data_IF_996255036593
#
_entry.id   IF_996255036593
#
_cell.length_a   1.000
_cell.length_b   1.000
_cell.length_c   1.000
_cell.angle_alpha   90.00
_cell.angle_beta   90.00
_cell.angle_gamma   90.00
#
_symmetry.space_group_name_H-M   'P 1'
#
loop_
_entity.id
_entity.type
_entity.pdbx_description
1 polymer ?
#
# COMPACT_ATOMS: atom_id res chain seq x y z
N UNK A 1 -23.86 7.00 -9.41
CA UNK A 1 -22.59 6.78 -8.71
C UNK A 1 -23.11 7.60 -7.98
N UNK A 2 -22.91 7.45 -6.13
CA UNK A 2 -23.43 8.52 -5.24
C UNK A 2 -22.08 8.85 -4.88
N UNK A 3 -22.14 10.24 -4.78
CA UNK A 3 -21.01 10.93 -4.28
C UNK A 3 -21.21 10.90 -2.46
N UNK A 4 -20.02 11.26 -2.12
CA UNK A 4 -20.52 11.03 -0.02
C UNK A 4 -20.69 13.06 -0.10
N UNK A 5 -21.36 13.20 1.23
CA UNK A 5 -21.76 14.61 1.31
C UNK A 5 -20.69 15.49 1.06
N UNK A 6 -19.04 15.23 1.35
CA UNK A 6 -18.04 15.90 1.29
C UNK A 6 -18.04 16.06 0.13
N UNK A 7 -18.10 15.00 -0.73
CA UNK A 7 -17.66 15.24 -2.26
C UNK A 7 -18.53 16.30 -3.03
N UNK A 8 -19.83 16.14 -2.94
CA UNK A 8 -21.04 17.07 -2.96
C UNK A 8 -20.49 18.63 -2.89
N UNK A 9 -20.24 18.32 -1.41
CA UNK A 9 -19.75 20.04 -1.10
C UNK A 9 -18.28 20.56 -2.17
N UNK A 10 -17.61 19.45 -2.15
CA UNK A 10 -16.01 20.00 -3.11
C UNK A 10 -16.77 20.31 -4.32
N UNK A 11 -17.47 19.06 -5.34
CA UNK A 11 -18.21 19.54 -6.40
C UNK A 11 -19.23 20.97 -6.63
N UNK A 12 -20.18 20.97 -5.65
CA UNK A 12 -21.11 22.33 -5.41
C UNK A 12 -20.07 23.79 -5.24
N UNK A 13 -18.91 23.78 -4.87
CA UNK A 13 -17.97 24.96 -4.35
C UNK A 13 -17.56 25.08 -5.98
N UNK A 14 -16.88 24.15 -6.83
CA UNK A 14 -16.43 24.54 -7.68
C UNK A 14 -17.58 24.58 -8.62
N UNK A 15 -18.77 24.07 -9.18
CA UNK A 15 -19.71 24.27 -9.60
C UNK A 15 -20.20 26.14 -9.76
N UNK A 16 -20.18 26.24 -8.37
CA UNK A 16 -20.50 27.96 -7.71
C UNK A 16 -19.37 28.45 -9.05
N UNK A 17 -18.16 28.54 -8.49
CA UNK A 17 -17.07 29.22 -9.12
C UNK A 17 -17.40 29.38 -10.79
N UNK A 18 -17.26 28.39 -11.34
CA UNK A 18 -17.54 28.39 -12.63
C UNK A 18 -18.92 29.28 -13.20
N UNK A 19 -19.89 29.22 -12.46
CA UNK A 19 -20.98 30.51 -12.43
C UNK A 19 -20.47 31.38 -12.67
N UNK A 20 -19.25 31.99 -12.02
CA UNK A 20 -18.75 33.23 -11.28
C UNK A 20 -19.51 33.95 -10.46
N UNK A 21 -19.63 33.22 -8.89
CA UNK A 21 -19.68 33.20 -8.39
C UNK A 21 -18.48 33.88 -7.25
N UNK A 22 -18.16 34.42 -6.48
CA UNK A 22 -16.97 35.08 -5.93
C UNK A 22 -16.73 33.97 -4.61
N UNK A 23 -15.14 33.63 -4.78
CA UNK A 23 -14.42 32.34 -4.00
C UNK A 23 -14.65 32.68 -2.47
N UNK A 24 -14.71 33.96 -2.18
CA UNK A 24 -15.29 34.33 -0.59
C UNK A 24 -16.89 34.48 -0.42
N UNK A 25 -17.59 34.42 -1.43
CA UNK A 25 -18.97 33.85 -0.96
C UNK A 25 -19.17 32.80 -0.83
N UNK A 26 -18.38 31.92 -1.33
CA UNK A 26 -18.36 30.40 -2.01
C UNK A 26 -18.43 29.55 -0.66
N UNK A 27 -17.08 29.57 0.17
CA UNK A 27 -16.38 29.01 1.47
C UNK A 27 -16.93 29.79 2.12
N UNK A 28 -17.08 30.83 2.56
CA UNK A 28 -18.15 31.57 3.41
C UNK A 28 -19.50 30.96 3.56
N UNK A 29 -20.52 30.62 2.78
CA UNK A 29 -21.40 29.85 3.31
C UNK A 29 -21.63 28.29 3.00
N UNK A 30 -20.43 28.23 2.44
CA UNK A 30 -20.27 26.24 2.78
C UNK A 30 -19.45 26.17 4.92
N UNK A 31 -19.39 26.97 5.20
CA UNK A 31 -18.62 27.58 6.31
C UNK A 31 -17.02 26.45 6.04
N UNK A 32 -16.22 26.87 5.36
CA UNK A 32 -15.53 26.14 5.03
C UNK A 32 -14.00 27.13 5.17
N UNK A 33 -12.91 27.19 5.08
CA UNK A 33 -11.61 28.02 4.91
C UNK A 33 -11.45 28.40 3.21
N UNK A 34 -10.69 29.31 3.56
CA UNK A 34 -10.18 30.11 1.99
C UNK A 34 -9.28 28.83 1.76
N UNK A 35 -8.28 28.05 2.83
CA UNK A 35 -7.45 27.08 2.06
C UNK A 35 -7.75 25.66 1.53
N UNK A 36 -9.14 25.44 2.03
CA UNK A 36 -10.08 24.38 1.40
C UNK A 36 -10.43 24.37 -0.05
N UNK A 37 -11.01 25.99 0.07
CA UNK A 37 -11.17 26.28 -1.16
C UNK A 37 -10.06 26.14 -2.27
N UNK A 38 -8.99 27.00 -2.41
CA UNK A 38 -8.06 26.61 -2.78
C UNK A 38 -7.56 25.46 -2.94
N UNK A 39 -7.04 24.65 -2.16
CA UNK A 39 -6.94 22.87 -2.39
C UNK A 39 -8.36 22.72 -3.62
N UNK A 40 -9.23 22.76 -3.02
CA UNK A 40 -10.19 21.73 -4.45
C UNK A 40 -9.92 22.40 -6.11
N UNK A 41 -9.44 23.59 -5.88
CA UNK A 41 -9.52 25.12 -6.96
C UNK A 41 -8.40 24.17 -7.47
N UNK A 42 -7.48 24.44 -7.09
CA UNK A 42 -6.13 23.43 -7.55
C UNK A 42 -6.32 22.19 -8.21
N UNK A 43 -6.98 21.26 -7.13
CA UNK A 43 -7.31 19.58 -8.12
C UNK A 43 -8.31 19.97 -9.22
N UNK A 44 -8.94 21.19 -9.30
CA UNK A 44 -10.03 20.75 -10.47
C UNK A 44 -9.16 21.69 -11.47
N UNK A 45 -8.29 22.73 -11.25
CA UNK A 45 -7.44 22.83 -12.28
C UNK A 45 -6.76 21.81 -13.23
N UNK A 46 -6.07 20.53 -11.93
CA UNK A 46 -5.09 19.45 -12.79
C UNK A 46 -5.85 18.80 -14.05
N UNK A 47 -7.05 18.48 -14.19
CA UNK A 47 -8.11 18.01 -15.10
C UNK A 47 -8.17 16.65 -14.76
N UNK A 48 -7.28 16.17 -13.46
CA UNK A 48 -7.97 14.84 -13.04
C UNK A 48 -9.52 14.59 -12.94
N UNK A 49 -9.46 12.92 -13.43
CA UNK A 49 -11.16 12.63 -13.15
C UNK A 49 -11.28 12.34 -11.67
N UNK A 50 -11.94 12.49 -10.90
CA UNK A 50 -12.30 12.57 -9.70
C UNK A 50 -11.33 13.49 -8.70
N UNK A 51 -10.98 14.59 -9.47
CA UNK A 51 -10.23 15.25 -8.42
C UNK A 51 -11.19 15.75 -6.85
N UNK A 52 -12.56 15.49 -6.47
CA UNK A 52 -13.06 15.74 -5.74
C UNK A 52 -12.88 14.19 -4.49
N UNK A 53 -12.84 13.32 -5.14
CA UNK A 53 -12.04 12.26 -4.13
C UNK A 53 -10.80 12.84 -3.37
N UNK A 54 -11.14 11.58 -1.79
CA UNK A 54 -10.33 11.59 -0.76
C UNK A 54 -8.95 11.35 -1.66
N UNK A 55 -7.85 11.48 -1.85
CA UNK A 55 -6.34 11.12 -1.90
C UNK A 55 -6.04 9.79 -0.57
N UNK A 56 -5.39 8.81 -0.78
CA UNK A 56 -5.13 8.07 0.34
C UNK A 56 -4.53 8.18 1.24
N UNK A 57 -4.34 8.31 2.53
CA UNK A 57 -3.76 9.03 3.43
C UNK A 57 -2.45 8.36 3.76
N UNK A 58 -2.42 6.92 3.46
CA UNK A 58 -1.45 6.30 3.12
C UNK A 58 0.03 7.15 3.08
N UNK A 59 0.85 6.84 3.47
CA UNK A 59 2.39 7.08 2.81
C UNK A 59 2.28 6.03 1.65
N UNK A 60 2.95 6.83 0.35
CA UNK A 60 3.00 5.59 -0.38
C UNK A 60 4.84 4.63 -0.77
N UNK A 61 5.56 5.72 0.30
CA UNK A 61 6.93 4.78 0.91
C UNK A 61 6.44 4.60 2.13
N UNK A 62 7.24 3.29 2.31
CA UNK A 62 7.75 2.62 3.51
C UNK A 62 8.93 2.52 3.32
N UNK A 63 9.86 2.94 4.11
CA UNK A 63 11.02 2.81 3.79
C UNK A 63 11.73 1.26 4.03
N UNK A 64 11.07 0.52 5.25
CA UNK A 64 11.35 -0.28 5.42
C UNK A 64 10.44 -1.86 5.06
N UNK A 65 9.73 -1.33 3.86
CA UNK A 65 8.70 -2.43 3.41
C UNK A 65 10.07 -3.75 3.75
N UNK A 66 9.29 -5.09 3.75
CA UNK A 66 10.09 -6.13 3.44
C UNK A 66 9.81 -6.00 1.83
N UNK A 67 11.00 -6.73 0.96
CA UNK A 67 10.92 -6.95 -0.17
C UNK A 67 9.81 -8.31 -0.64
N UNK A 68 9.14 -7.89 -1.76
CA UNK A 68 8.43 -8.97 -2.49
C UNK A 68 8.80 -10.81 -2.18
N UNK A 69 10.15 -10.68 -2.58
CA UNK A 69 10.81 -12.14 -2.87
C UNK A 69 10.79 -12.64 -1.34
N UNK A 70 11.51 -11.61 -0.37
CA UNK A 70 10.84 -12.15 1.04
C UNK A 70 9.27 -12.41 1.46
N UNK A 71 9.07 -11.30 1.43
CA UNK A 71 7.23 -11.85 1.72
C UNK A 71 6.86 -12.89 1.23
N UNK A 72 7.31 -13.54 0.23
CA UNK A 72 7.15 -14.17 -0.43
C UNK A 72 7.29 -15.59 -0.18
N UNK A 73 8.49 -16.14 -0.12
CA UNK A 73 9.74 -16.40 0.92
C UNK A 73 8.56 -16.69 2.05
N UNK A 74 7.99 -15.85 3.03
CA UNK A 74 7.46 -16.48 4.35
C UNK A 74 6.44 -17.03 4.18
N UNK A 75 5.44 -16.47 3.21
CA UNK A 75 4.22 -16.89 3.03
C UNK A 75 4.33 -18.41 2.50
N UNK A 76 5.31 -18.46 1.72
CA UNK A 76 5.83 -19.98 0.86
C UNK A 76 6.01 -21.16 2.23
N UNK A 77 6.97 -20.66 2.90
CA UNK A 77 7.23 -21.77 4.38
C UNK A 77 5.87 -21.71 5.26
N UNK A 78 5.46 -20.38 5.24
CA UNK A 78 4.14 -20.98 5.96
C UNK A 78 3.00 -21.70 5.61
N UNK A 79 2.55 -21.34 4.40
CA UNK A 79 1.83 -22.65 4.18
C UNK A 79 2.18 -24.22 3.76
N UNK A 80 3.32 -24.40 3.74
CA UNK A 80 4.32 -25.80 4.02
C UNK A 80 4.19 -26.36 5.20
N UNK A 81 4.21 -25.51 6.34
CA UNK A 81 3.95 -25.90 7.56
C UNK A 81 2.52 -26.28 7.89
N UNK A 82 1.71 -25.38 7.26
CA UNK A 82 0.12 -25.28 7.55
C UNK A 82 0.11 -26.65 6.96
N UNK A 83 0.20 -27.24 5.76
CA UNK A 83 -0.13 -28.24 4.86
C UNK A 83 0.58 -29.80 5.45
N UNK A 84 1.18 -29.97 6.47
CA UNK A 84 1.55 -30.78 7.70
C UNK A 84 2.69 -31.60 6.79
N UNK A 85 2.81 -31.70 5.30
CA UNK A 85 2.89 -32.81 4.42
C UNK A 85 4.33 -33.10 5.18
N UNK A 86 5.27 -32.78 5.89
CA UNK A 86 6.40 -33.86 6.09
C UNK A 86 6.08 -34.19 7.33
N UNK A 87 6.79 -35.24 7.74
CA UNK A 87 6.75 -36.05 9.57
C UNK A 87 7.31 -34.86 10.71
N UNK A 88 8.40 -34.10 9.96
CA UNK A 88 8.54 -32.70 11.19
C UNK A 88 7.88 -31.93 10.92
N UNK A 89 7.18 -31.70 10.28
CA UNK A 89 5.96 -30.58 10.56
C UNK A 89 4.54 -31.09 10.96
N UNK A 90 4.19 -32.24 11.38
CA UNK A 90 2.78 -32.71 11.95
C UNK A 90 2.58 -32.53 13.11
N UNK A 91 3.76 -32.07 14.17
CA UNK A 91 3.47 -31.07 15.33
C UNK A 91 4.12 -30.22 15.46
N UNK A 92 4.15 -29.73 14.58
CA UNK A 92 5.46 -28.24 14.43
C UNK A 92 4.02 -27.45 14.87
N UNK A 93 4.91 -25.97 15.68
CA UNK A 93 3.80 -24.77 15.84
C UNK A 93 3.87 -24.03 14.51
N UNK A 94 2.66 -23.48 14.03
CA UNK A 94 2.97 -22.53 13.25
C UNK A 94 3.01 -21.27 13.29
N UNK A 95 4.04 -20.64 14.17
CA UNK A 95 4.51 -19.50 14.91
C UNK A 95 5.53 -18.69 13.87
N UNK A 96 5.68 -17.92 14.15
CA UNK A 96 6.84 -16.71 13.07
C UNK A 96 8.04 -17.47 13.61
N UNK A 97 8.48 -17.74 15.16
CA UNK A 97 9.83 -18.43 15.24
C UNK A 97 10.03 -19.60 13.87
N UNK A 98 8.67 -20.63 13.82
CA UNK A 98 9.29 -21.96 13.45
C UNK A 98 9.11 -21.25 11.55
N UNK A 99 8.62 -20.33 11.23
CA UNK A 99 9.04 -19.19 9.74
C UNK A 99 10.65 -19.04 9.83
N UNK A 100 10.59 -18.18 10.61
CA UNK A 100 12.24 -17.95 11.02
C UNK A 100 13.27 -19.30 11.00
N UNK A 101 12.91 -19.78 11.49
CA UNK A 101 13.85 -21.27 11.68
C UNK A 101 14.38 -22.06 10.28
N UNK A 102 12.94 -21.86 9.64
CA UNK A 102 13.07 -22.62 8.27
C UNK A 102 13.69 -21.83 6.88
N UNK A 103 13.72 -20.25 7.53
CA UNK A 103 14.16 -19.55 6.72
C UNK A 103 15.42 -19.21 6.58
N UNK A 104 16.25 -19.74 7.90
CA UNK A 104 17.49 -19.55 8.39
C UNK A 104 18.09 -20.64 7.83
N UNK A 105 17.23 -21.81 7.82
CA UNK A 105 18.15 -23.36 6.78
C UNK A 105 17.67 -23.23 5.64
N UNK A 106 17.12 -22.59 4.47
CA UNK A 106 16.45 -22.23 3.41
C UNK A 106 18.16 -21.36 3.15
N UNK A 107 18.48 -20.29 3.79
CA UNK A 107 19.40 -19.43 3.81
C UNK A 107 20.93 -20.03 4.22
N UNK A 108 21.18 -20.87 4.98
CA UNK A 108 22.30 -21.43 5.24
C UNK A 108 22.46 -22.49 3.69
N UNK A 109 21.27 -23.35 3.36
CA UNK A 109 21.93 -24.06 2.51
C UNK A 109 22.36 -23.66 1.15
N UNK A 110 21.62 -22.39 0.67
CA UNK A 110 21.90 -22.13 0.08
C UNK A 110 23.35 -21.16 -0.45
N UNK A 111 23.87 -20.87 0.93
CA UNK A 111 25.05 -20.64 0.93
C UNK A 111 26.52 -21.33 1.39
N UNK A 112 26.09 -22.88 1.35
CA UNK A 112 27.02 -23.81 1.78
C UNK A 112 26.80 -24.51 0.03
N UNK A 113 25.77 -24.49 -0.52
CA UNK A 113 25.71 -24.71 -2.38
C UNK A 113 26.67 -23.66 -2.85
N UNK A 114 27.09 -22.56 -2.42
CA UNK A 114 28.29 -21.79 -3.23
C UNK A 114 29.16 -22.46 -3.49
N UNK A 115 29.66 -22.76 -2.01
CA UNK A 115 31.42 -23.63 -2.20
C UNK A 115 31.34 -24.97 -1.99
N UNK A 116 30.12 -25.48 -3.42
CA UNK A 116 30.56 -26.94 -3.17
C UNK A 116 30.92 -27.32 -5.06
N UNK A 117 31.00 -26.48 -5.73
CA UNK A 117 31.34 -26.40 -7.15
C UNK A 117 32.50 -25.63 -7.53
N UNK A 118 33.84 -25.25 -7.08
CA UNK A 118 34.77 -24.28 -8.14
C UNK A 118 34.42 -25.44 -9.85
N UNK A 119 34.30 -24.65 -10.84
CA UNK A 119 34.21 -24.58 -12.28
C UNK A 119 35.48 -25.97 -12.57
N UNK A 120 35.40 -27.16 -13.05
CA UNK A 120 36.53 -28.30 -13.57
C UNK A 120 36.62 -26.92 -14.92
N UNK A 121 38.21 -26.63 -13.95
CA UNK A 121 39.01 -26.13 -15.66
C UNK A 121 39.84 -27.40 -16.15
N UNK A 122 39.82 -27.54 -17.44
CA UNK A 122 40.44 -28.48 -18.05
C UNK A 122 41.72 -29.57 -17.67
#
# INVERSE_FOLDING_TARGET
>A
MEHTPEEEERIKAIQRYLEGEREVEIYRSLERSKGWFNKWLGRYKTGRKGWYKDLPKRARVIPHKTSERIEQIVVNIRKALMDGTEDSTKYSRVGAEAVQFHMEELWVTNHRRSHLYPPSNG
#
